data_IF_123910126834
#
_entry.id   IF_123910126834
#
_cell.length_a   1.000
_cell.length_b   1.000
_cell.length_c   1.000
_cell.angle_alpha   90.00
_cell.angle_beta   90.00
_cell.angle_gamma   90.00
#
_symmetry.space_group_name_H-M   'P 1'
#
loop_
_entity.id
_entity.type
_entity.pdbx_description
1 polymer ?
#
# COMPACT_ATOMS: atom_id res chain seq x y z
N UNK A 1 -30.25 -24.85 16.89
CA UNK A 1 -28.52 -23.94 17.19
C UNK A 1 -27.89 -24.83 16.05
N UNK A 2 -27.10 -24.27 15.55
CA UNK A 2 -26.63 -24.39 14.50
C UNK A 2 -25.35 -23.27 14.55
N UNK A 3 -25.26 -22.87 15.51
CA UNK A 3 -23.99 -21.52 16.13
C UNK A 3 -22.26 -22.14 15.49
N UNK A 4 -22.70 -23.70 15.57
CA UNK A 4 -21.20 -23.95 15.55
C UNK A 4 -20.69 -23.90 13.97
N UNK A 5 -22.00 -23.80 13.37
CA UNK A 5 -21.28 -24.21 11.31
C UNK A 5 -20.96 -22.74 11.24
N UNK A 6 -22.29 -21.92 11.71
CA UNK A 6 -22.20 -20.55 11.19
C UNK A 6 -20.94 -19.33 11.12
N UNK A 7 -19.84 -19.72 12.71
CA UNK A 7 -18.77 -19.08 13.30
C UNK A 7 -17.95 -19.58 12.19
N UNK A 8 -17.85 -20.83 11.81
CA UNK A 8 -16.34 -21.39 10.89
C UNK A 8 -16.53 -20.54 9.43
N UNK A 9 -17.69 -20.34 8.85
CA UNK A 9 -17.97 -19.75 7.63
C UNK A 9 -18.36 -18.31 7.23
N UNK A 10 -18.22 -17.64 8.68
CA UNK A 10 -18.17 -16.44 8.94
C UNK A 10 -16.51 -16.10 9.07
N UNK A 11 -15.87 -16.73 9.34
CA UNK A 11 -14.39 -16.73 9.71
C UNK A 11 -13.48 -16.35 7.97
N UNK A 12 -14.31 -17.83 7.36
CA UNK A 12 -13.79 -18.22 6.27
C UNK A 12 -13.96 -16.45 5.41
N UNK A 13 -14.97 -16.58 5.04
CA UNK A 13 -15.41 -15.30 4.86
C UNK A 13 -14.87 -14.13 4.71
N UNK A 14 -14.15 -13.64 6.27
CA UNK A 14 -13.41 -12.66 6.29
C UNK A 14 -12.28 -12.46 6.35
N UNK A 15 -11.32 -14.23 5.61
CA UNK A 15 -10.40 -14.52 5.82
C UNK A 15 -10.03 -14.58 4.17
N UNK A 16 -10.86 -14.29 3.51
CA UNK A 16 -10.79 -14.56 1.76
C UNK A 16 -10.83 -12.77 1.92
N UNK A 17 -11.63 -12.02 2.47
CA UNK A 17 -11.81 -10.53 1.87
C UNK A 17 -10.04 -10.29 2.07
N UNK A 18 -9.54 -10.64 3.83
CA UNK A 18 -8.79 -9.87 4.23
C UNK A 18 -7.36 -10.57 2.95
N UNK A 19 -7.59 -11.63 2.59
CA UNK A 19 -6.42 -12.20 1.38
C UNK A 19 -6.38 -11.24 0.50
N UNK A 20 -7.54 -11.22 0.03
CA UNK A 20 -7.76 -9.79 -1.14
C UNK A 20 -7.15 -8.91 -1.12
N UNK A 21 -7.64 -8.03 0.52
CA UNK A 21 -7.21 -6.81 0.76
C UNK A 21 -5.78 -6.32 1.27
N UNK A 22 -4.58 -7.57 1.40
CA UNK A 22 -3.48 -7.13 1.53
C UNK A 22 -3.31 -6.73 0.07
N UNK A 23 -3.21 -5.38 0.02
CA UNK A 23 -2.78 -4.46 -1.22
C UNK A 23 -1.20 -5.62 -0.61
N UNK A 24 -1.12 -6.03 -1.93
CA UNK A 24 0.70 -5.74 -2.51
C UNK A 24 1.33 -4.98 -2.01
N UNK A 25 1.59 -4.19 -1.00
CA UNK A 25 2.10 -3.33 -0.78
C UNK A 25 3.18 -3.21 -1.23
N UNK A 26 3.24 -2.68 -2.54
CA UNK A 26 4.10 -2.97 -3.79
C UNK A 26 5.37 -2.67 -3.11
N UNK A 27 6.29 -4.18 -3.08
CA UNK A 27 7.87 -3.93 -2.81
C UNK A 27 8.51 -3.64 -4.28
N UNK A 28 8.00 -1.93 -4.20
CA UNK A 28 8.67 -0.89 -4.67
C UNK A 28 9.91 -1.00 -3.88
N UNK A 29 11.30 -1.48 -4.48
CA UNK A 29 11.95 -1.11 -3.76
C UNK A 29 11.97 0.02 -3.96
N UNK A 30 12.02 0.82 -2.80
CA UNK A 30 12.09 2.40 -2.23
C UNK A 30 13.10 2.65 -2.78
N UNK A 31 13.30 3.21 -4.15
CA UNK A 31 14.78 3.65 -4.79
C UNK A 31 15.19 4.79 -4.33
N UNK A 32 16.13 5.29 -4.54
CA UNK A 32 16.61 6.75 -4.76
C UNK A 32 16.22 7.76 -5.45
N UNK A 33 15.73 8.83 -5.36
CA UNK A 33 15.73 9.95 -5.79
C UNK A 33 16.90 10.75 -6.53
N UNK A 34 17.02 11.11 -7.67
CA UNK A 34 18.28 11.87 -8.06
C UNK A 34 18.44 13.52 -8.55
N UNK A 35 16.70 13.27 -8.92
CA UNK A 35 16.13 14.85 -9.72
C UNK A 35 15.22 14.57 -9.32
N UNK A 36 14.92 16.43 -9.08
CA UNK A 36 13.95 16.66 -8.44
C UNK A 36 13.10 18.00 -9.37
N UNK A 37 11.91 17.78 -9.53
CA UNK A 37 11.07 18.83 -9.88
C UNK A 37 10.89 20.24 -9.06
N UNK A 38 11.33 21.27 -9.86
CA UNK A 38 11.27 22.52 -9.21
C UNK A 38 10.13 23.30 -9.47
N UNK A 39 8.88 22.94 -9.47
CA UNK A 39 7.65 23.25 -9.47
C UNK A 39 6.53 22.46 -9.15
N UNK A 40 5.85 23.23 -8.46
CA UNK A 40 4.48 22.48 -7.90
C UNK A 40 3.56 21.41 -9.35
N UNK A 41 3.27 20.47 -8.87
CA UNK A 41 2.49 19.42 -9.64
C UNK A 41 1.18 19.99 -9.31
N UNK A 42 0.53 20.16 -10.46
CA UNK A 42 -1.47 20.45 -10.41
C UNK A 42 -2.04 19.08 -9.90
N UNK A 43 -2.77 19.14 -8.35
CA UNK A 43 -3.53 18.10 -7.54
C UNK A 43 -3.52 17.33 -8.50
N UNK A 44 -4.65 17.81 -9.20
CA UNK A 44 -5.64 16.97 -10.26
C UNK A 44 -4.60 15.67 -11.19
N UNK A 45 -3.32 16.10 -10.97
CA UNK A 45 -2.58 14.67 -11.79
C UNK A 45 -1.72 14.27 -10.80
N UNK A 46 -2.11 14.16 -9.57
CA UNK A 46 -1.30 13.51 -8.11
C UNK A 46 -2.02 12.42 -7.63
N UNK A 47 -1.29 11.28 -7.86
CA UNK A 47 -2.76 10.07 -8.21
C UNK A 47 -2.40 9.66 -6.31
N UNK A 48 -1.11 9.79 -6.51
CA UNK A 48 0.13 8.87 -5.35
C UNK A 48 1.24 9.53 -5.15
N UNK A 49 1.62 9.58 -3.72
CA UNK A 49 2.89 9.56 -3.64
C UNK A 49 3.67 8.35 -2.74
N UNK A 50 5.51 8.13 -2.51
CA UNK A 50 5.66 7.51 -1.88
C UNK A 50 7.15 8.02 -1.28
N UNK A 51 8.07 7.41 -0.38
CA UNK A 51 8.78 8.29 0.25
C UNK A 51 9.77 7.68 0.23
N UNK A 52 11.19 7.57 -0.35
CA UNK A 52 12.48 7.00 -0.66
C UNK A 52 12.94 6.29 0.73
N UNK A 53 13.76 5.31 0.36
CA UNK A 53 14.54 4.41 1.57
C UNK A 53 15.38 5.21 2.45
N UNK A 54 15.73 4.68 3.36
CA UNK A 54 16.38 4.97 4.46
C UNK A 54 18.01 5.13 4.34
N UNK A 55 18.03 4.18 2.97
CA UNK A 55 19.81 4.14 2.80
C UNK A 55 20.08 5.04 1.58
N UNK A 56 19.08 6.21 1.23
CA UNK A 56 19.43 6.49 -0.11
C UNK A 56 20.09 8.07 0.71
N UNK A 57 21.35 8.51 -0.15
CA UNK A 57 21.99 9.48 0.48
C UNK A 57 21.35 10.67 1.04
N UNK A 58 20.02 11.18 0.03
CA UNK A 58 19.10 12.33 -0.05
C UNK A 58 17.23 11.42 0.49
N UNK A 59 16.57 12.34 1.37
CA UNK A 59 15.46 11.88 1.63
C UNK A 59 14.66 12.57 0.80
N UNK A 60 13.61 11.67 0.10
CA UNK A 60 12.94 12.34 -1.02
C UNK A 60 11.32 11.72 -0.85
N UNK A 61 10.24 12.61 -1.80
CA UNK A 61 9.14 12.17 -2.22
C UNK A 61 8.68 12.14 -3.57
#
# INVERSE_FOLDING_TARGET
MNFSVACPVLLAFILSIHLGAATRGSDVAKSCCFQYGHKMLPWTWVQNYAYTSNNCPQQAV
#
